data_IF_869560500982
#
_entry.id   IF_869560500982
#
_cell.length_a   1.000
_cell.length_b   1.000
_cell.length_c   1.000
_cell.angle_alpha   90.00
_cell.angle_beta   90.00
_cell.angle_gamma   90.00
#
_symmetry.space_group_name_H-M   'P 1'
#
loop_
_entity.id
_entity.type
_entity.pdbx_description
1 polymer ?
#
# COMPACT_ATOMS: atom_id res chain seq x y z
N UNK A 1 -14.57 -5.96 -3.84
CA UNK A 1 -13.37 -6.62 -3.11
C UNK A 1 -13.43 -8.10 -2.18
N UNK A 2 -12.95 -8.82 -2.31
CA UNK A 2 -12.47 -10.32 -1.81
C UNK A 2 -11.25 -10.30 -0.91
N UNK A 3 -11.44 -10.27 0.53
CA UNK A 3 -10.30 -10.49 1.62
C UNK A 3 -9.37 -12.01 0.66
N UNK A 4 -8.40 -11.91 1.23
CA UNK A 4 -7.12 -12.60 0.67
C UNK A 4 -5.76 -12.76 1.42
N UNK A 5 -5.96 -13.88 2.35
CA UNK A 5 -4.84 -13.60 3.10
C UNK A 5 -4.68 -12.78 4.72
N UNK A 6 -4.02 -11.56 3.96
CA UNK A 6 -4.06 -10.12 4.97
C UNK A 6 -4.12 -8.97 4.21
N UNK A 7 -4.69 -8.81 2.90
CA UNK A 7 -4.94 -8.08 2.17
C UNK A 7 -6.58 -8.25 1.35
N UNK A 8 -7.04 -7.08 0.55
CA UNK A 8 -8.25 -7.02 -0.09
C UNK A 8 -7.70 -7.91 -1.66
N UNK A 9 -8.22 -8.54 -2.61
CA UNK A 9 -8.24 -8.60 -4.48
C UNK A 9 -9.52 -8.19 -4.81
N UNK A 10 -9.58 -7.48 -6.19
CA UNK A 10 -10.05 -7.49 -7.16
C UNK A 10 -9.92 -8.05 -8.17
N UNK A 11 -11.05 -7.55 -9.58
CA UNK A 11 -10.34 -7.85 -10.72
C UNK A 11 -11.32 -6.69 -11.82
N UNK A 12 -10.74 -5.90 -12.16
CA UNK A 12 -11.82 -4.85 -12.93
C UNK A 12 -12.49 -5.30 -14.24
N UNK A 13 -11.93 -6.62 -15.09
CA UNK A 13 -12.23 -7.36 -16.55
C UNK A 13 -13.42 -9.05 -15.64
N UNK A 14 -13.42 -8.71 -14.65
CA UNK A 14 -14.08 -10.05 -14.20
C UNK A 14 -13.61 -11.25 -13.63
N UNK A 15 -12.40 -10.96 -13.90
CA UNK A 15 -11.24 -12.37 -13.58
C UNK A 15 -11.04 -12.47 -12.08
N UNK A 16 -11.97 -12.34 -11.05
CA UNK A 16 -11.39 -12.38 -9.96
C UNK A 16 -10.66 -13.84 -9.70
N UNK A 17 -11.63 -14.50 -9.93
CA UNK A 17 -11.11 -16.13 -9.08
C UNK A 17 -9.81 -16.57 -9.74
N UNK A 18 -9.18 -15.98 -10.81
CA UNK A 18 -7.84 -16.14 -11.39
C UNK A 18 -6.76 -15.11 -10.61
N UNK A 19 -7.46 -13.72 -10.19
CA UNK A 19 -6.26 -13.29 -8.95
C UNK A 19 -6.35 -13.81 -7.75
N UNK A 20 -7.41 -14.16 -7.23
CA UNK A 20 -7.76 -15.11 -5.64
C UNK A 20 -7.13 -16.28 -5.89
N UNK A 21 -6.71 -16.83 -6.84
CA UNK A 21 -5.59 -17.89 -6.95
C UNK A 21 -4.09 -17.64 -7.18
N UNK A 22 -3.80 -16.53 -7.65
CA UNK A 22 -2.59 -16.00 -7.62
C UNK A 22 -2.42 -15.47 -6.13
N UNK A 23 -3.13 -15.04 -5.60
CA UNK A 23 -2.79 -13.76 -4.28
C UNK A 23 -2.84 -15.33 -3.30
N UNK A 24 -3.84 -16.24 -3.15
CA UNK A 24 -3.47 -17.69 -2.11
C UNK A 24 -2.43 -18.17 -2.02
N UNK A 25 -1.92 -18.53 -3.47
CA UNK A 25 -0.90 -19.04 -3.88
C UNK A 25 0.56 -18.40 -3.20
N UNK A 26 0.17 -16.85 -3.09
CA UNK A 26 1.37 -16.16 -2.65
C UNK A 26 2.48 -15.93 -3.69
N UNK A 27 2.59 -16.51 -5.25
CA UNK A 27 3.86 -16.45 -6.17
C UNK A 27 2.90 -16.77 -7.77
N UNK A 28 3.40 -16.05 -8.45
CA UNK A 28 2.99 -16.00 -10.13
C UNK A 28 2.81 -14.84 -10.31
N UNK A 29 2.51 -14.64 -11.56
CA UNK A 29 2.36 -13.74 -12.31
C UNK A 29 1.00 -13.05 -12.37
N UNK A 30 0.45 -12.36 -12.15
CA UNK A 30 -1.21 -11.66 -12.02
C UNK A 30 -2.13 -11.81 -13.17
N UNK A 31 -3.20 -12.11 -13.08
CA UNK A 31 -3.52 -11.31 -14.77
C UNK A 31 -4.05 -9.61 -14.35
N UNK A 32 -3.92 -9.73 -15.89
CA UNK A 32 -4.85 -8.02 -16.11
C UNK A 32 -5.63 -7.93 -15.56
N UNK A 33 -6.16 -6.44 -15.03
CA UNK A 33 -7.03 -6.63 -14.26
C UNK A 33 -7.06 -6.21 -12.64
N UNK A 34 -6.21 -7.30 -12.03
CA UNK A 34 -6.21 -7.56 -10.72
C UNK A 34 -5.77 -5.97 -10.11
N UNK A 35 -6.97 -5.88 -9.12
CA UNK A 35 -6.53 -4.88 -8.09
C UNK A 35 -6.67 -5.65 -6.65
N UNK A 36 -5.01 -4.69 -6.38
CA UNK A 36 -4.64 -4.94 -4.84
C UNK A 36 -4.80 -4.36 -3.63
N UNK A 37 -4.76 -4.35 -2.46
CA UNK A 37 -5.78 -3.40 -1.71
C UNK A 37 -4.92 -4.05 0.05
N UNK A 38 -3.57 -3.31 0.51
CA UNK A 38 -3.10 -3.76 1.76
C UNK A 38 -3.63 -2.68 2.68
N UNK A 39 -3.57 -1.12 2.51
CA UNK A 39 -4.27 0.04 3.51
C UNK A 39 -5.34 0.55 2.54
N UNK A 40 -6.51 0.84 3.27
CA UNK A 40 -7.17 1.86 2.46
C UNK A 40 -7.21 2.89 1.41
N UNK A 41 -6.02 3.30 1.51
CA UNK A 41 -5.18 4.55 0.83
C UNK A 41 -4.38 4.20 -0.47
N UNK A 42 -4.33 2.71 -0.41
CA UNK A 42 -3.24 2.57 -1.24
C UNK A 42 -4.08 1.23 -2.24
N UNK A 43 -3.64 1.16 -3.67
CA UNK A 43 -4.17 0.16 -4.82
C UNK A 43 -3.18 0.23 -5.63
N UNK A 44 -2.88 -0.74 -5.77
CA UNK A 44 -2.13 -1.33 -7.10
C UNK A 44 -2.75 -2.43 -8.29
N UNK A 45 -3.04 -2.10 -9.69
CA UNK A 45 -3.80 -2.43 -10.29
C UNK A 45 -2.65 -3.04 -11.29
N UNK A 46 -2.99 -4.07 -12.11
CA UNK A 46 -2.29 -4.75 -13.19
C UNK A 46 -2.74 -4.11 -14.21
N UNK A 47 -2.15 -3.69 -15.42
CA UNK A 47 -2.54 -3.05 -16.62
C UNK A 47 -1.97 -4.01 -17.79
N UNK A 48 -2.60 -3.81 -18.84
CA UNK A 48 -2.29 -4.85 -19.75
C UNK A 48 -0.63 -5.12 -20.07
N UNK A 49 -0.06 -6.13 -20.97
CA UNK A 49 1.19 -6.54 -20.85
C UNK A 49 1.88 -5.61 -21.80
N UNK A 50 2.96 -5.14 -21.32
CA UNK A 50 3.43 -3.91 -22.28
C UNK A 50 3.61 -2.73 -22.20
N UNK A 51 2.43 -2.06 -21.31
CA UNK A 51 1.90 -0.74 -20.92
C UNK A 51 3.15 -0.26 -19.86
N UNK A 52 3.52 -0.69 -19.32
CA UNK A 52 4.89 0.21 -18.91
C UNK A 52 6.21 -1.19 -17.96
N UNK A 53 6.88 -1.56 -18.90
CA UNK A 53 8.13 -2.55 -18.60
C UNK A 53 8.67 -2.62 -17.36
N UNK A 54 8.40 -0.88 -16.82
CA UNK A 54 9.70 -0.71 -15.77
C UNK A 54 9.01 -1.63 -14.40
N UNK A 55 7.91 -1.30 -14.32
CA UNK A 55 6.58 -1.95 -13.35
C UNK A 55 6.27 -3.15 -13.90
N UNK A 56 6.50 -3.92 -14.49
CA UNK A 56 5.67 -4.88 -14.90
C UNK A 56 4.47 -4.88 -14.81
N UNK A 57 3.39 -3.80 -15.99
CA UNK A 57 2.25 -3.37 -15.93
C UNK A 57 1.89 -2.60 -14.58
N UNK A 58 2.61 -2.68 -13.18
CA UNK A 58 1.63 -2.29 -11.68
C UNK A 58 1.20 -0.79 -11.73
N UNK A 59 0.49 -0.07 -12.13
CA UNK A 59 -0.35 0.81 -11.72
C UNK A 59 -0.71 0.80 -10.51
N UNK A 60 0.38 1.97 -9.98
CA UNK A 60 0.00 2.23 -8.33
C UNK A 60 -0.60 3.52 -8.20
N UNK A 61 -1.73 3.56 -7.04
CA UNK A 61 -2.74 4.78 -6.46
C UNK A 61 -2.85 5.26 -5.29
N UNK A 62 -2.94 6.27 -4.81
CA UNK A 62 -3.30 6.77 -3.61
C UNK A 62 -4.67 7.43 -3.48
N UNK A 63 -5.43 6.82 -3.04
CA UNK A 63 -7.18 7.34 -2.83
C UNK A 63 -7.42 8.40 -1.37
N UNK A 64 -8.15 8.92 -1.73
CA UNK A 64 -9.04 9.13 -0.63
C UNK A 64 -10.47 8.80 -0.39
N UNK A 65 -10.39 8.34 0.81
CA UNK A 65 -11.83 6.90 1.45
C UNK A 65 -12.77 7.90 2.31
N UNK A 66 -13.97 7.73 1.72
CA UNK A 66 -14.77 7.87 2.54
C UNK A 66 -16.10 7.00 3.18
N UNK A 67 -17.34 7.27 3.16
CA UNK A 67 -18.78 6.49 3.15
C UNK A 67 -19.13 6.70 2.13
N UNK A 68 -19.11 7.77 0.96
CA UNK A 68 -19.61 7.91 0.05
C UNK A 68 -18.92 7.27 -0.89
N UNK A 69 -17.57 6.35 -0.75
CA UNK A 69 -16.24 6.06 -2.11
C UNK A 69 -15.29 6.64 -1.56
N UNK A 70 -14.56 6.68 -2.70
CA UNK A 70 -13.00 7.06 -2.89
C UNK A 70 -12.92 7.65 -4.35
N UNK A 71 -11.78 8.83 -3.78
CA UNK A 71 -11.39 9.33 -4.77
C UNK A 71 -9.87 9.41 -5.08
N UNK A 72 -9.08 9.48 -6.54
CA UNK A 72 -7.79 9.09 -6.72
C UNK A 72 -7.21 10.38 -6.01
N UNK A 73 -6.77 10.67 -5.08
CA UNK A 73 -5.34 11.64 -5.27
C UNK A 73 -4.39 11.62 -5.99
N UNK A 74 -3.84 10.69 -5.93
CA UNK A 74 -2.13 10.61 -7.55
C UNK A 74 -2.47 9.08 -7.82
N UNK A 75 -2.39 9.06 -9.41
CA UNK A 75 -2.11 7.32 -9.79
C UNK A 75 -0.86 7.75 -10.51
N UNK A 76 -0.05 6.30 -11.13
CA UNK A 76 0.90 6.71 -11.99
C UNK A 76 1.62 5.17 -11.92
N UNK A 77 2.90 4.94 -12.75
CA UNK A 77 3.59 3.62 -12.40
C UNK A 77 4.72 3.98 -11.32
N UNK A 78 6.00 4.27 -11.74
CA UNK A 78 7.18 4.58 -10.77
C UNK A 78 7.40 5.49 -10.26
N UNK A 79 6.23 6.75 -10.17
CA UNK A 79 6.34 7.99 -9.65
C UNK A 79 5.48 8.37 -8.62
N UNK A 80 4.70 7.38 -8.09
CA UNK A 80 3.89 7.42 -7.21
C UNK A 80 4.51 7.23 -5.63
N UNK A 81 3.69 8.46 -4.89
CA UNK A 81 4.27 8.48 -3.59
C UNK A 81 2.89 8.50 -2.74
N UNK A 82 3.32 7.69 -1.15
CA UNK A 82 2.21 7.36 -0.83
C UNK A 82 1.86 8.94 0.42
N UNK A 83 1.34 9.06 1.26
CA UNK A 83 1.14 10.54 1.90
C UNK A 83 2.54 10.98 2.58
N UNK A 84 3.53 9.80 3.10
CA UNK A 84 4.54 9.88 4.11
C UNK A 84 5.66 10.40 3.43
N UNK A 85 5.13 10.09 1.61
CA UNK A 85 6.39 10.49 1.12
C UNK A 85 7.45 9.17 0.64
N UNK A 86 6.92 8.10 0.94
CA UNK A 86 7.48 7.05 0.65
C UNK A 86 7.15 6.44 -0.95
N UNK A 87 7.88 5.45 -1.77
CA UNK A 87 7.71 5.72 -3.17
C UNK A 87 7.32 4.53 -3.40
N UNK A 88 6.02 4.05 -4.35
CA UNK A 88 5.19 2.69 -4.24
C UNK A 88 6.15 1.88 -4.79
N UNK A 89 6.31 2.07 -5.86
CA UNK A 89 7.85 1.71 -6.79
C UNK A 89 8.66 0.89 -6.13
N UNK A 90 9.70 1.94 -5.79
CA UNK A 90 10.99 1.77 -5.14
C UNK A 90 11.04 0.69 -3.79
N UNK A 91 9.81 0.20 -3.29
CA UNK A 91 9.28 -0.69 -2.26
C UNK A 91 8.68 -2.12 -2.87
N UNK A 92 8.28 -2.08 -4.39
CA UNK A 92 7.98 -3.17 -4.14
C UNK A 92 8.74 -3.66 -5.27
N UNK A 93 9.03 -3.05 -6.39
CA UNK A 93 10.78 -3.38 -6.93
C UNK A 93 11.62 -4.22 -6.30
N UNK A 94 11.92 -4.51 -4.97
CA UNK A 94 12.85 -5.35 -4.58
C UNK A 94 12.33 -6.44 -4.52
N UNK A 95 10.85 -6.89 -4.27
CA UNK A 95 10.10 -8.50 -4.39
C UNK A 95 10.98 -9.39 -5.44
N UNK A 96 11.30 -10.74 -5.03
CA UNK A 96 11.93 -11.05 -5.63
C UNK A 96 11.04 -11.59 -7.11
N UNK A 97 11.49 -12.14 -8.16
CA UNK A 97 10.85 -11.81 -9.64
C UNK A 97 9.59 -13.21 -9.52
N UNK A 98 9.72 -13.97 -8.17
CA UNK A 98 8.53 -15.08 -8.52
C UNK A 98 7.25 -14.34 -7.84
N UNK A 99 7.55 -13.00 -7.45
CA UNK A 99 6.33 -12.62 -6.66
C UNK A 99 5.41 -11.35 -7.45
N UNK A 100 6.18 -10.98 -8.57
CA UNK A 100 5.62 -10.47 -9.54
C UNK A 100 5.33 -8.86 -8.98
N UNK A 101 6.31 -8.52 -8.15
CA UNK A 101 6.11 -7.11 -7.36
C UNK A 101 5.56 -7.04 -6.41
N UNK A 102 4.46 -8.08 -5.84
CA UNK A 102 4.18 -8.48 -4.44
C UNK A 102 4.74 -8.38 -3.33
N UNK A 103 4.96 -7.30 -2.47
CA UNK A 103 5.88 -7.13 -1.21
C UNK A 103 4.99 -7.53 -0.14
N UNK A 104 5.56 -9.09 0.61
CA UNK A 104 5.43 -9.81 1.90
C UNK A 104 6.68 -10.44 2.35
N UNK A 105 6.20 -10.81 3.69
CA UNK A 105 7.06 -11.53 4.25
C UNK A 105 7.91 -12.66 3.59
N UNK A 106 9.33 -12.60 3.80
CA UNK A 106 10.36 -13.29 2.78
C UNK A 106 10.15 -13.40 1.36
N UNK A 107 9.71 -12.01 1.05
CA UNK A 107 9.37 -11.97 -0.71
C UNK A 107 10.51 -11.00 -1.19
N UNK A 108 11.51 -10.84 -0.14
CA UNK A 108 13.12 -10.18 -0.26
C UNK A 108 12.91 -8.54 -0.69
N UNK A 109 11.86 -7.91 0.04
CA UNK A 109 11.65 -6.47 0.10
C UNK A 109 11.91 -5.79 1.42
N UNK A 110 12.15 -5.13 1.68
CA UNK A 110 12.88 -4.19 2.85
C UNK A 110 11.38 -4.29 3.80
N UNK A 111 12.10 -4.66 5.48
CA UNK A 111 11.32 -4.78 6.51
C UNK A 111 10.31 -3.01 6.17
N UNK A 112 9.16 -2.94 6.67
CA UNK A 112 8.39 -1.98 6.92
C UNK A 112 8.11 -2.00 8.39
N UNK A 113 8.03 -0.95 9.19
CA UNK A 113 7.93 -0.78 10.65
C UNK A 113 6.04 -0.98 10.78
N UNK A 114 5.95 -1.79 10.16
CA UNK A 114 4.27 -1.69 10.27
C UNK A 114 3.94 -3.28 10.54
N UNK A 115 3.43 -3.33 11.74
CA UNK A 115 3.08 -5.04 12.32
C UNK A 115 1.84 -5.48 11.55
N UNK A 116 1.84 -6.77 10.86
CA UNK A 116 0.29 -7.74 10.32
C UNK A 116 -0.99 -6.83 10.91
N UNK A 117 -0.97 -7.15 12.40
CA UNK A 117 -1.92 -6.37 13.43
C UNK A 117 -2.39 -5.12 12.93
N UNK A 118 -1.46 -3.98 12.74
CA UNK A 118 -1.47 -2.88 12.65
C UNK A 118 -2.16 -3.07 10.75
N UNK A 119 -1.91 -3.79 10.03
CA UNK A 119 -2.61 -3.77 8.93
C UNK A 119 -3.99 -4.30 8.95
N UNK A 120 -3.74 -5.23 9.68
CA UNK A 120 -5.54 -5.25 9.83
C UNK A 120 -6.46 -4.31 10.98
N UNK A 121 -5.58 -3.55 11.77
CA UNK A 121 -6.49 -2.74 11.93
C UNK A 121 -6.58 -1.52 11.60
N UNK A 122 -5.93 -1.07 10.67
CA UNK A 122 -6.35 0.02 9.66
C UNK A 122 -7.38 -0.20 8.56
N UNK A 123 -7.32 -1.51 8.28
CA UNK A 123 -8.78 -1.96 7.21
C UNK A 123 -10.05 -2.27 7.74
N UNK A 124 -10.03 -2.97 9.21
CA UNK A 124 -11.33 -2.92 9.56
C UNK A 124 -12.32 -1.90 9.88
N UNK A 125 -11.89 -0.48 10.17
CA UNK A 125 -13.03 0.48 10.14
C UNK A 125 -12.78 1.24 9.05
N UNK A 126 -12.70 0.49 7.64
CA UNK A 126 -13.01 1.30 6.32
C UNK A 126 -14.19 1.43 6.40
N UNK A 127 -14.35 2.93 6.21
CA UNK A 127 -16.07 3.12 5.96
C UNK A 127 -16.95 2.85 4.69
N UNK A 128 -16.01 2.25 3.57
CA UNK A 128 -16.95 1.92 2.62
C UNK A 128 -17.93 1.31 3.18
N UNK A 129 -17.35 0.12 4.27
CA UNK A 129 -17.52 -1.43 4.55
C UNK A 129 -18.90 -1.30 5.30
N UNK A 130 -19.89 -1.82 5.03
CA UNK A 130 -20.86 -1.70 5.29
C UNK A 130 -21.20 -2.48 6.25
N UNK A 131 -20.40 -3.76 6.61
CA UNK A 131 -20.57 -4.78 7.57
C UNK A 131 -19.56 -4.41 8.39
N UNK A 132 -18.53 -3.50 8.73
CA UNK A 132 -17.70 -3.67 9.80
C UNK A 132 -17.82 -4.10 10.72
N UNK A 133 -17.08 -4.99 11.59
CA UNK A 133 -17.20 -5.38 12.13
C UNK A 133 -16.61 -4.43 13.60
N UNK A 134 -17.26 -4.32 14.89
CA UNK A 134 -17.01 -3.00 15.64
C UNK A 134 -15.46 -3.25 16.57
N UNK A 135 -14.76 -2.83 16.58
CA UNK A 135 -13.89 -2.31 16.66
C UNK A 135 -13.33 -3.01 18.20
N UNK A 136 -12.63 -3.91 18.33
CA UNK A 136 -12.01 -4.39 19.54
C UNK A 136 -11.42 -3.65 20.38
N UNK A 137 -11.30 -4.16 21.66
CA UNK A 137 -10.51 -3.62 22.47
C UNK A 137 -8.77 -3.47 21.60
N UNK A 138 -8.52 -4.94 21.28
CA UNK A 138 -7.07 -4.96 20.91
C UNK A 138 -6.75 -4.03 19.89
N UNK A 139 -7.79 -4.26 18.60
CA UNK A 139 -7.53 -2.78 17.85
C UNK A 139 -7.14 -1.63 18.10
N UNK A 140 -8.41 -1.13 19.08
CA UNK A 140 -8.15 0.26 19.26
C UNK A 140 -6.47 0.87 19.98
N UNK A 141 -5.85 -0.43 20.91
CA UNK A 141 -4.29 -0.30 21.29
C UNK A 141 -3.71 -0.22 20.31
N UNK A 142 -4.04 -1.47 18.95
CA UNK A 142 -2.86 -1.02 17.69
C UNK A 142 -2.62 -0.14 17.18
N UNK A 143 -3.93 0.36 16.84
CA UNK A 143 -3.62 1.71 16.23
C UNK A 143 -3.35 3.05 17.17
N UNK A 144 -3.49 2.72 18.35
CA UNK A 144 -2.73 3.70 19.12
C UNK A 144 -0.96 3.63 18.96
N UNK A 145 -0.63 2.57 18.84
CA UNK A 145 0.86 2.39 18.81
C UNK A 145 0.84 2.75 17.25
N UNK A 146 -0.07 2.36 16.47
CA UNK A 146 0.39 2.35 14.95
C UNK A 146 0.69 4.27 14.68
N UNK A 147 -0.44 5.69 15.86
CA UNK A 147 -0.31 6.70 15.59
C UNK A 147 1.18 7.45 16.34
N UNK A 148 1.40 6.36 17.33
CA UNK A 148 2.48 7.25 17.60
C UNK A 148 4.01 6.97 16.72
N UNK A 149 3.56 5.76 16.24
CA UNK A 149 4.80 5.42 14.96
C UNK A 149 4.75 6.37 14.17
N UNK A 150 3.45 6.78 13.34
CA UNK A 150 3.03 7.62 12.16
C UNK A 150 3.33 9.26 12.94
N UNK A 151 3.37 9.36 13.93
CA UNK A 151 3.91 10.99 14.59
C UNK A 151 5.61 10.78 14.52
N UNK A 152 6.25 9.69 15.00
CA UNK A 152 7.39 9.48 14.98
C UNK A 152 7.86 9.47 13.49
N UNK A 153 7.53 8.87 12.65
CA UNK A 153 8.00 8.89 11.47
C UNK A 153 7.85 10.56 10.60
N UNK A 154 6.13 11.06 10.95
CA UNK A 154 6.14 12.78 10.40
C UNK A 154 7.45 13.65 10.74
N UNK A 155 7.83 13.70 11.83
CA UNK A 155 8.66 14.47 12.86
C UNK A 155 10.08 13.94 12.09
N UNK A 156 10.18 12.89 11.97
CA UNK A 156 11.51 12.43 11.50
C UNK A 156 11.75 12.92 9.66
N UNK A 157 10.93 13.16 9.12
CA UNK A 157 10.78 13.50 7.72
C UNK A 157 10.90 15.26 7.49
N UNK A 158 9.91 15.78 8.45
CA UNK A 158 10.11 17.22 9.09
C UNK A 158 11.41 17.87 9.29
N UNK A 159 12.12 17.21 10.38
CA UNK A 159 13.57 17.08 10.38
C UNK A 159 14.37 17.08 9.19
N UNK A 160 14.37 16.15 8.67
CA UNK A 160 15.29 15.91 7.38
C UNK A 160 14.99 16.79 6.25
N UNK A 161 13.78 17.12 6.24
CA UNK A 161 13.34 18.56 5.20
C UNK A 161 14.44 20.02 5.76
N UNK A 162 14.03 20.14 7.04
CA UNK A 162 14.55 21.41 7.98
C UNK A 162 16.03 21.50 7.47
N UNK A 163 16.69 19.81 8.01
CA UNK A 163 18.06 19.76 7.67
C UNK A 163 18.72 20.22 5.76
N UNK A 164 17.98 19.28 5.36
CA UNK A 164 18.11 20.08 3.76
C UNK A 164 17.99 20.99 3.58
N UNK A 165 16.87 21.64 3.39
CA UNK A 165 16.83 23.46 3.50
C UNK A 165 17.70 23.57 4.13
N UNK A 166 18.39 23.39 5.18
CA UNK A 166 19.54 24.68 5.88
C UNK A 166 20.57 24.29 5.72
N UNK A 167 20.77 23.49 5.09
CA UNK A 167 22.19 22.57 3.74
C UNK A 167 21.82 23.36 2.35
N UNK A 168 20.94 23.89 2.13
CA UNK A 168 21.00 24.53 0.61
C UNK A 168 20.78 26.00 0.48
N UNK A 169 20.26 26.47 1.75
CA UNK A 169 20.07 27.88 2.63
C UNK A 169 21.26 28.57 2.87
N UNK A 170 22.40 27.72 3.42
CA UNK A 170 23.29 27.88 3.61
C UNK A 170 23.36 29.08 5.42
N UNK A 171 22.62 27.71 6.70
CA UNK A 171 22.29 28.41 7.59
C UNK A 171 23.93 28.73 8.48
N UNK A 172 24.16 29.97 8.26
CA UNK A 172 25.07 30.70 9.48
C UNK A 172 24.64 30.43 11.13
N UNK A 173 25.88 29.98 11.86
CA UNK A 173 25.90 29.17 12.93
C UNK A 173 25.18 30.59 14.06
#
# INVERSE_FOLDING_TARGET
>A
MKPVRHFYGDNLFGNLDATVAVAEKGSGDYPVGTVLQLVPNEVMVKRPRGLNPVTRDWEFFLIDVSEQGSKIYKLGFAGVNNHFGGNCFACHVKARPDFDFICEQDHGCDAVPFTRAMFGAVQRPDSRCKSSAPMSAQDKEVLAQLGELVKSLLHRRRLQLSARHCLLSGCQK
#
